data_IF_221523292631
#
_entry.id   IF_221523292631
#
_cell.length_a   1.000
_cell.length_b   1.000
_cell.length_c   1.000
_cell.angle_alpha   90.00
_cell.angle_beta   90.00
_cell.angle_gamma   90.00
#
_symmetry.space_group_name_H-M   'P 1'
#
loop_
_entity.id
_entity.type
_entity.pdbx_description
1 polymer ?
#
# COMPACT_ATOMS: atom_id res chain seq x y z
N UNK A 1 15.07 9.21 6.94
CA UNK A 1 15.62 7.70 5.76
C UNK A 1 14.46 7.09 5.33
N UNK A 2 13.99 7.37 3.76
CA UNK A 2 13.61 6.56 2.75
C UNK A 2 14.08 5.66 2.66
N UNK A 3 13.97 4.33 3.02
CA UNK A 3 14.01 2.91 2.72
C UNK A 3 12.96 2.96 1.34
N UNK A 4 13.39 3.16 0.40
CA UNK A 4 12.99 2.32 -0.80
C UNK A 4 12.71 1.03 -0.88
N UNK A 5 11.33 0.74 -0.91
CA UNK A 5 10.58 -0.50 -1.00
C UNK A 5 10.57 -0.80 -2.03
N UNK A 6 11.47 -1.49 -2.81
CA UNK A 6 11.60 -1.44 -4.06
C UNK A 6 12.03 -3.14 -4.59
N UNK A 7 10.86 -3.95 -5.33
CA UNK A 7 10.98 -5.12 -5.51
C UNK A 7 11.13 -5.37 -6.84
N UNK A 8 12.10 -6.55 -7.27
CA UNK A 8 11.92 -6.19 -8.95
C UNK A 8 11.76 -7.73 -9.88
N UNK A 9 11.17 -7.90 -10.78
CA UNK A 9 10.41 -9.04 -11.31
C UNK A 9 10.63 -8.69 -12.53
N UNK A 10 11.36 -9.19 -13.37
CA UNK A 10 10.88 -9.69 -14.90
C UNK A 10 11.68 -8.34 -15.75
N UNK A 11 12.66 -7.97 -14.96
CA UNK A 11 12.85 -6.29 -15.61
C UNK A 11 12.02 -5.36 -15.11
N UNK A 12 11.25 -5.25 -14.25
CA UNK A 12 10.44 -4.60 -13.94
C UNK A 12 10.82 -4.13 -12.21
N UNK A 13 10.44 -3.19 -11.60
CA UNK A 13 10.52 -2.64 -10.24
C UNK A 13 9.03 -2.05 -10.10
N UNK A 14 8.66 -2.43 -9.07
CA UNK A 14 7.60 -1.96 -8.53
C UNK A 14 8.33 -1.23 -6.80
N UNK A 15 7.92 0.16 -6.85
CA UNK A 15 8.36 0.88 -5.61
C UNK A 15 7.10 1.95 -5.30
N UNK A 16 6.90 1.96 -3.86
CA UNK A 16 6.54 2.74 -3.47
C UNK A 16 6.92 4.29 -3.03
N UNK A 17 6.61 5.22 -3.98
CA UNK A 17 7.12 6.43 -3.74
C UNK A 17 6.72 7.53 -3.12
N UNK A 18 5.27 7.33 -2.74
CA UNK A 18 4.52 8.36 -1.92
C UNK A 18 3.20 7.91 -0.86
N UNK A 19 3.63 8.16 0.02
CA UNK A 19 2.30 8.11 1.23
C UNK A 19 1.76 9.24 2.06
N UNK A 20 0.38 9.57 1.78
CA UNK A 20 -0.41 10.29 1.85
C UNK A 20 -1.35 9.64 2.97
N UNK A 21 -1.45 10.96 3.90
CA UNK A 21 -2.15 11.11 5.51
C UNK A 21 -2.95 11.74 5.45
N UNK A 22 -4.28 11.00 5.68
CA UNK A 22 -5.53 12.40 6.26
C UNK A 22 -6.23 11.62 7.48
N UNK A 23 -5.76 12.92 8.61
CA UNK A 23 -6.47 11.99 9.66
C UNK A 23 -7.91 12.62 9.79
N UNK A 24 -8.79 11.55 10.17
CA UNK A 24 -10.25 12.02 10.33
C UNK A 24 -10.58 12.21 11.58
N UNK A 25 -9.67 12.46 12.21
CA UNK A 25 -9.89 13.20 13.78
C UNK A 25 -9.50 14.71 13.94
N UNK A 26 -9.62 15.70 14.08
CA UNK A 26 -9.27 17.23 13.60
C UNK A 26 -8.48 17.77 15.05
N UNK A 27 -8.98 17.16 16.11
CA UNK A 27 -8.01 17.77 16.91
C UNK A 27 -6.20 17.01 17.66
N UNK A 28 -6.27 15.79 16.92
CA UNK A 28 -4.56 15.28 16.99
C UNK A 28 -3.64 15.86 15.54
N UNK A 29 -2.08 16.08 15.82
CA UNK A 29 -1.75 16.55 14.70
C UNK A 29 -1.09 15.20 14.04
N UNK A 30 -0.85 15.41 12.85
CA UNK A 30 -0.01 14.56 11.78
C UNK A 30 1.71 13.63 12.48
N UNK A 31 2.00 14.67 12.58
CA UNK A 31 3.08 14.47 13.78
C UNK A 31 3.32 13.74 14.89
N UNK A 32 2.00 13.49 16.11
CA UNK A 32 2.59 12.84 17.12
C UNK A 32 1.79 11.74 16.39
N UNK A 33 1.22 11.14 15.27
CA UNK A 33 0.73 9.98 14.59
C UNK A 33 1.39 9.38 13.67
N UNK A 34 2.36 9.54 13.20
CA UNK A 34 3.24 9.32 12.11
C UNK A 34 4.63 8.48 12.89
N UNK A 35 4.77 8.89 13.45
CA UNK A 35 5.87 7.55 14.02
C UNK A 35 5.34 6.13 14.55
N UNK A 36 3.98 6.25 15.12
CA UNK A 36 3.19 4.78 15.25
C UNK A 36 2.87 4.20 14.39
N UNK A 37 2.28 4.98 12.88
CA UNK A 37 2.52 4.71 11.62
C UNK A 37 3.55 3.73 10.88
N UNK A 38 4.74 4.20 11.22
CA UNK A 38 5.77 3.79 10.42
C UNK A 38 6.06 2.56 10.31
N UNK A 39 6.01 1.91 11.28
CA UNK A 39 5.87 0.36 10.84
C UNK A 39 4.99 -0.50 10.15
N UNK A 40 3.47 0.10 10.35
CA UNK A 40 2.29 0.01 9.91
C UNK A 40 2.18 0.21 8.54
N UNK A 41 2.74 1.11 7.87
CA UNK A 41 3.12 1.78 6.53
C UNK A 41 4.23 1.07 5.73
N UNK A 42 5.76 0.51 6.38
CA UNK A 42 6.22 -0.03 5.91
C UNK A 42 5.61 -1.41 5.35
N UNK A 43 5.20 -2.32 6.30
CA UNK A 43 4.24 -3.31 6.12
C UNK A 43 3.77 -3.85 5.25
N UNK A 44 3.03 -2.79 4.91
CA UNK A 44 1.72 -2.19 4.33
C UNK A 44 2.70 -2.45 2.98
N UNK A 45 3.89 -1.34 2.35
CA UNK A 45 4.38 -1.12 1.04
C UNK A 45 5.00 -2.51 0.93
N UNK A 46 5.85 -3.07 1.79
CA UNK A 46 6.53 -4.33 1.54
C UNK A 46 5.17 -5.26 1.23
N UNK A 47 4.33 -5.37 1.82
CA UNK A 47 3.28 -6.69 1.20
C UNK A 47 2.42 -6.62 0.25
N UNK A 48 2.45 -4.98 0.15
CA UNK A 48 1.89 -4.57 -1.03
C UNK A 48 2.47 -4.79 -2.72
N UNK A 49 3.84 -4.66 -2.70
CA UNK A 49 4.78 -4.60 -3.58
C UNK A 49 5.20 -6.44 -3.88
N UNK A 50 5.45 -7.04 -2.86
CA UNK A 50 5.76 -8.45 -2.52
C UNK A 50 4.25 -9.13 -3.18
N UNK A 51 3.40 -8.87 -3.10
CA UNK A 51 1.91 -9.49 -4.13
C UNK A 51 1.55 -9.12 -5.24
N UNK A 52 2.37 -8.05 -5.84
CA UNK A 52 2.75 -7.36 -7.19
C UNK A 52 3.84 -7.86 -8.11
N UNK A 53 4.83 -8.29 -7.28
CA UNK A 53 5.98 -8.91 -8.08
C UNK A 53 6.16 -9.39 -8.83
N UNK A 54 5.05 -10.51 -8.92
CA UNK A 54 5.29 -12.02 -9.96
C UNK A 54 3.87 -11.51 -11.32
N UNK A 55 3.45 -10.19 -10.95
CA UNK A 55 2.32 -9.78 -11.91
C UNK A 55 2.81 -8.17 -12.45
N UNK A 56 3.96 -7.74 -12.57
CA UNK A 56 4.46 -6.59 -12.96
C UNK A 56 4.81 -7.01 -14.62
N UNK A 57 4.93 -8.33 -14.99
CA UNK A 57 4.85 -7.69 -16.54
C UNK A 57 3.42 -8.36 -17.16
N UNK A 58 2.78 -8.61 -16.33
CA UNK A 58 1.18 -8.46 -16.49
C UNK A 58 0.61 -6.89 -16.90
N UNK A 59 0.44 -6.32 -15.48
CA UNK A 59 0.32 -5.19 -15.15
C UNK A 59 1.01 -4.13 -16.03
N UNK A 60 1.62 -3.60 -16.37
CA UNK A 60 2.19 -3.29 -17.45
C UNK A 60 2.25 -3.11 -18.43
N UNK A 61 1.86 -4.35 -19.28
CA UNK A 61 1.51 -4.80 -20.59
C UNK A 61 0.33 -4.39 -20.53
N UNK A 62 -0.50 -4.35 -19.39
CA UNK A 62 -2.08 -3.89 -19.76
C UNK A 62 -2.10 -2.49 -19.14
N UNK A 63 -0.99 -1.50 -19.33
CA UNK A 63 -0.95 -0.09 -18.95
C UNK A 63 -1.09 0.24 -17.75
N UNK A 64 -1.36 -0.80 -17.18
CA UNK A 64 -1.20 -0.61 -15.37
C UNK A 64 0.20 -0.12 -14.99
N UNK A 65 0.83 1.00 -15.20
CA UNK A 65 2.48 1.28 -14.31
C UNK A 65 2.06 2.10 -13.75
N UNK A 66 1.42 2.56 -12.53
CA UNK A 66 0.88 3.15 -11.36
C UNK A 66 -0.18 2.34 -10.97
N UNK A 67 -0.15 2.24 -9.31
CA UNK A 67 -1.05 1.67 -8.54
C UNK A 67 -1.06 2.72 -7.16
N UNK A 68 -2.42 2.85 -6.70
CA UNK A 68 -2.77 3.51 -5.65
C UNK A 68 -3.55 2.30 -4.64
N UNK A 69 -3.34 2.28 -3.55
CA UNK A 69 -4.13 1.86 -2.34
C UNK A 69 -4.01 2.57 -1.12
N UNK A 70 -5.22 2.47 -0.98
CA UNK A 70 -5.90 3.06 -0.12
C UNK A 70 -6.49 2.45 1.36
N UNK A 71 -6.09 2.57 2.37
CA UNK A 71 -6.01 2.01 3.87
C UNK A 71 -7.07 2.51 4.68
N UNK A 72 -8.17 2.61 5.30
CA UNK A 72 -9.16 3.15 5.86
C UNK A 72 -9.46 2.78 7.32
N UNK A 73 -8.53 3.29 8.23
CA UNK A 73 -8.48 2.81 9.14
C UNK A 73 -9.81 3.70 10.89
N UNK A 74 -10.84 3.10 10.91
CA UNK A 74 -12.03 3.50 11.66
C UNK A 74 -11.49 2.46 13.28
N UNK A 75 -12.63 3.12 14.14
CA UNK A 75 -12.37 2.39 15.67
C UNK A 75 -12.51 0.65 15.74
N UNK A 76 -13.90 0.39 14.77
CA UNK A 76 -14.05 -1.07 14.73
C UNK A 76 -13.80 -1.74 12.99
N UNK A 77 -13.31 -1.27 12.68
CA UNK A 77 -13.15 -1.29 11.07
C UNK A 77 -11.53 -1.17 10.35
N UNK A 78 -11.22 -1.83 9.66
CA UNK A 78 -10.17 -1.74 8.38
C UNK A 78 -10.57 -2.08 7.17
N UNK A 79 -10.01 -1.14 6.38
CA UNK A 79 -10.73 -1.32 5.38
C UNK A 79 -9.47 -1.19 4.38
N UNK A 80 -9.65 -1.79 2.92
CA UNK A 80 -8.77 -1.16 2.00
C UNK A 80 -8.93 -1.11 0.45
N UNK A 81 -8.79 -0.14 -0.30
CA UNK A 81 -9.08 -0.28 -2.02
C UNK A 81 -7.27 -0.10 -2.26
N UNK A 82 -7.65 -1.11 -3.74
CA UNK A 82 -6.42 -0.84 -4.72
C UNK A 82 -7.12 -0.28 -6.37
N UNK A 83 -6.23 0.71 -6.69
CA UNK A 83 -6.91 1.38 -8.22
C UNK A 83 -5.54 1.33 -8.96
N UNK A 84 -6.61 1.47 -10.10
CA UNK A 84 -5.17 2.61 -11.14
C UNK A 84 -6.00 3.44 -12.16
N UNK A 85 -5.41 4.67 -12.69
CA UNK A 85 -5.86 5.32 -12.85
C UNK A 85 -7.56 5.69 -13.02
N UNK A 86 -8.14 5.79 -11.85
CA UNK A 86 -9.12 6.28 -10.91
C UNK A 86 -10.39 4.75 -11.76
N UNK A 87 -9.54 3.53 -11.23
CA UNK A 87 -10.30 2.23 -11.80
C UNK A 87 -10.10 1.18 -10.94
N UNK A 88 -10.73 0.83 -10.36
CA UNK A 88 -10.60 -0.85 -9.17
C UNK A 88 -9.75 -1.32 -9.48
N UNK A 89 -8.80 -1.95 -9.17
CA UNK A 89 -7.61 -3.31 -10.17
C UNK A 89 -8.59 -4.31 -9.95
N UNK A 90 -8.46 -5.28 -11.95
CA UNK A 90 -9.23 -6.44 -11.27
C UNK A 90 -9.03 -7.21 -10.26
N UNK A 91 -9.73 -8.09 -10.17
CA UNK A 91 -10.29 -8.75 -8.76
C UNK A 91 -9.37 -10.02 -8.97
N UNK A 92 -8.43 -10.26 -9.82
CA UNK A 92 -7.27 -11.29 -9.73
C UNK A 92 -6.52 -10.66 -8.63
N UNK A 93 -5.79 -9.54 -8.97
CA UNK A 93 -5.06 -8.37 -7.97
C UNK A 93 -5.20 -8.79 -6.80
N UNK A 94 -6.63 -8.11 -6.19
CA UNK A 94 -7.05 -7.92 -5.10
C UNK A 94 -7.10 -9.18 -4.35
N UNK A 95 -7.42 -10.44 -5.02
CA UNK A 95 -7.28 -12.04 -4.22
C UNK A 95 -5.89 -11.60 -4.10
N UNK A 96 -4.81 -11.50 -4.71
CA UNK A 96 -3.43 -11.81 -4.38
C UNK A 96 -2.72 -10.40 -3.24
N UNK A 97 -3.53 -9.15 -3.03
CA UNK A 97 -3.25 -8.15 -2.36
C UNK A 97 -4.22 -8.82 -0.94
N UNK A 98 -5.53 -9.42 -1.29
CA UNK A 98 -5.52 -9.87 0.25
C UNK A 98 -5.40 -10.70 1.07
N UNK A 99 -4.59 -11.64 0.26
CA UNK A 99 -3.51 -12.98 0.71
C UNK A 99 -2.25 -12.19 1.70
N UNK A 100 -1.87 -11.02 0.99
CA UNK A 100 -0.49 -10.40 1.87
C UNK A 100 -1.13 -9.23 2.51
N UNK A 101 -2.06 -8.24 2.50
CA UNK A 101 -2.31 -7.57 3.07
C UNK A 101 -2.91 -8.01 4.85
N UNK A 102 -4.09 -8.91 4.31
CA UNK A 102 -4.84 -9.24 5.32
C UNK A 102 -4.48 -9.31 7.07
N UNK A 103 -3.48 -10.42 6.66
CA UNK A 103 -2.32 -10.35 7.72
C UNK A 103 -1.98 -9.66 8.04
N UNK A 104 -1.03 -8.38 7.31
CA UNK A 104 -0.80 -6.81 8.66
C UNK A 104 -1.90 -6.43 9.15
N UNK A 105 -2.95 -6.45 8.75
CA UNK A 105 -4.04 -5.76 9.10
C UNK A 105 -4.44 -6.55 10.28
N UNK A 106 -4.61 -7.41 10.18
CA UNK A 106 -5.01 -8.37 11.79
C UNK A 106 -3.96 -8.95 12.57
N UNK A 107 -3.13 -9.13 12.68
CA UNK A 107 -2.37 -9.40 13.36
C UNK A 107 -0.83 -10.07 13.19
N UNK A 108 -0.28 -9.16 12.18
CA UNK A 108 1.24 -9.65 11.75
C UNK A 108 2.13 -8.63 13.22
N UNK A 109 3.58 -8.14 12.51
CA UNK A 109 4.27 -7.66 13.42
C UNK A 109 4.02 -5.86 13.35
N UNK A 110 2.84 -5.36 12.55
CA UNK A 110 2.64 -3.90 12.38
C UNK A 110 1.22 -4.02 13.55
N UNK A 111 1.15 -3.41 14.34
CA UNK A 111 0.08 -2.75 14.76
C UNK A 111 -1.10 -1.93 13.90
N UNK A 112 -1.75 -1.86 13.70
CA UNK A 112 -2.98 -0.97 12.94
C UNK A 112 -2.99 0.33 13.45
N UNK A 113 -2.39 1.11 13.16
CA UNK A 113 -2.96 2.92 13.88
C UNK A 113 -4.30 2.67 14.66
N UNK A 114 -4.19 3.12 16.28
CA UNK A 114 -5.29 3.31 16.50
C UNK A 114 -6.33 4.04 16.33
N UNK A 115 -5.31 5.83 15.52
CA UNK A 115 -6.44 6.56 15.05
C UNK A 115 -7.05 6.36 14.09
N UNK A 116 -7.94 6.60 13.73
CA UNK A 116 -8.92 6.66 12.44
C UNK A 116 -8.48 7.86 11.66
N UNK A 117 -7.88 7.11 10.54
CA UNK A 117 -7.09 7.53 9.22
C UNK A 117 -7.29 7.47 7.68
N UNK A 118 -7.20 8.07 6.48
CA UNK A 118 -7.22 7.07 5.64
C UNK A 118 -5.47 7.49 5.20
N UNK A 119 -5.29 6.35 5.09
CA UNK A 119 -3.81 6.06 4.74
C UNK A 119 -4.05 5.63 3.06
N UNK A 120 -2.88 6.50 1.93
CA UNK A 120 -2.88 6.47 0.45
C UNK A 120 -1.60 6.34 0.10
N UNK A 121 -1.38 4.96 -0.30
CA UNK A 121 0.02 4.69 -0.57
C UNK A 121 0.20 4.50 -2.53
N UNK A 122 1.47 5.20 -2.91
CA UNK A 122 1.16 5.38 -4.18
C UNK A 122 2.49 4.73 -4.90
N UNK A 123 2.36 3.61 -5.51
CA UNK A 123 3.11 2.83 -6.31
C UNK A 123 3.14 2.68 -7.69
N UNK A 124 4.33 2.95 -7.99
CA UNK A 124 4.55 2.70 -9.33
C UNK A 124 5.74 1.64 -10.11
N UNK A 125 5.10 1.17 -11.23
CA UNK A 125 5.94 0.27 -11.41
C UNK A 125 6.94 1.31 -13.04
N UNK A 126 8.32 0.82 -13.14
CA UNK A 126 9.10 1.04 -13.83
C UNK A 126 10.12 -0.25 -14.07
N UNK A 127 10.73 -0.28 -15.44
CA UNK A 127 11.64 -1.15 -16.22
C UNK A 127 12.32 -0.93 -15.69
N UNK A 128 13.49 -1.92 -14.92
CA UNK A 128 14.85 -2.06 -15.02
C UNK A 128 15.49 -2.17 -15.79
N UNK A 129 17.05 -1.46 -16.25
CA UNK A 129 17.40 -1.40 -17.05
C UNK A 129 18.40 -2.24 -17.87
#
# INVERSE_FOLDING_TARGET
MQQDTEFESDGRAIRCTEVFYWLKTPDLSLSAVLPSCSVFHREMAVASCSALTPHLSVLSASGINSLALRVSTHTDLVEYQAGSGGRLLPQRYMNELDSALIPVIHGGSARVPQTAMDMEFIFYITHTV
#
